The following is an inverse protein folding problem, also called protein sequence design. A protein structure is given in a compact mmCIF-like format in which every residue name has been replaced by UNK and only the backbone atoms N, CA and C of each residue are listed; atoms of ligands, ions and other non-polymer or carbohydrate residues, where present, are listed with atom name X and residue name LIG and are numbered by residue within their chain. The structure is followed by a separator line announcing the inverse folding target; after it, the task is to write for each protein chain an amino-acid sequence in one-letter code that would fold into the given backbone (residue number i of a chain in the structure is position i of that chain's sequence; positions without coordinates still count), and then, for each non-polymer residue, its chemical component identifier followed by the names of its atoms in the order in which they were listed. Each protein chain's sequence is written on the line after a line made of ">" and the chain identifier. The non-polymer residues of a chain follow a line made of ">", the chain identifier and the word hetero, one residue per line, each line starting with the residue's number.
data_IF_645619395697
#
_entry.id   IF_645619395697
#
_cell.length_a   1.000
_cell.length_b   1.000
_cell.length_c   1.000
_cell.angle_alpha   90.00
_cell.angle_beta   90.00
_cell.angle_gamma   90.00
#
_symmetry.space_group_name_H-M   'P 1'
#
loop_
_entity.id
_entity.type
_entity.pdbx_description
1 polymer ?
#
# COMPACT_ATOMS: atom_id res chain seq x y z
N UNK A 1 18.83 12.80 -28.48
CA UNK A 1 18.80 14.72 -28.43
C UNK A 1 19.35 14.76 -26.87
N UNK A 2 20.72 15.45 -26.76
CA UNK A 2 20.52 16.23 -25.59
C UNK A 2 19.96 17.32 -25.07
N UNK A 3 19.22 17.72 -24.14
CA UNK A 3 18.67 18.52 -23.43
C UNK A 3 19.34 19.52 -23.14
N UNK A 4 19.76 21.34 -22.93
CA UNK A 4 20.11 21.89 -22.32
C UNK A 4 20.31 21.30 -20.78
N UNK A 5 21.37 20.92 -20.41
CA UNK A 5 21.28 20.58 -18.92
C UNK A 5 21.20 22.17 -18.16
N UNK A 6 19.85 22.06 -16.95
CA UNK A 6 19.49 22.74 -16.33
C UNK A 6 18.89 22.59 -15.18
N UNK A 7 19.04 23.51 -13.96
CA UNK A 7 18.24 22.99 -12.68
C UNK A 7 17.62 24.31 -12.38
N UNK A 8 16.59 23.81 -11.92
CA UNK A 8 15.37 25.16 -11.33
C UNK A 8 15.19 24.51 -10.07
N UNK A 9 15.52 25.75 -9.19
CA UNK A 9 14.80 25.55 -7.68
C UNK A 9 13.70 26.36 -7.11
N UNK A 10 12.88 26.20 -6.42
CA UNK A 10 11.82 26.44 -5.19
C UNK A 10 12.36 26.71 -4.28
N UNK A 11 12.27 27.33 -3.46
CA UNK A 11 12.83 27.44 -1.60
C UNK A 11 11.62 27.87 -0.97
N UNK A 12 10.85 27.20 -0.10
CA UNK A 12 9.32 27.77 0.67
C UNK A 12 10.10 27.47 1.99
N UNK A 13 10.37 28.27 2.92
CA UNK A 13 10.44 28.44 4.22
C UNK A 13 9.32 28.77 5.42
N UNK A 14 8.96 27.80 6.03
CA UNK A 14 8.38 28.31 7.16
C UNK A 14 6.80 28.88 7.14
N UNK A 15 6.26 28.91 6.35
CA UNK A 15 4.92 29.29 6.15
C UNK A 15 4.01 28.30 5.59
N UNK A 16 3.42 27.68 7.22
CA UNK A 16 2.38 27.16 7.29
C UNK A 16 2.67 25.28 6.92
N UNK A 17 4.08 25.32 6.77
CA UNK A 17 4.60 23.73 6.92
C UNK A 17 5.62 23.25 8.02
N UNK A 18 5.32 22.08 8.02
CA UNK A 18 5.76 21.41 9.39
C UNK A 18 7.52 21.56 9.16
N UNK A 19 8.22 21.79 7.71
CA UNK A 19 9.70 22.12 7.66
C UNK A 19 9.74 23.21 6.34
N UNK A 20 10.60 23.06 5.73
CA UNK A 20 11.30 23.50 4.74
C UNK A 20 11.04 22.74 3.70
N UNK A 21 10.24 23.46 1.80
CA UNK A 21 9.84 22.75 1.24
C UNK A 21 11.16 22.81 0.02
N UNK A 22 11.88 22.72 -0.84
CA UNK A 22 13.01 22.16 -1.81
C UNK A 22 12.07 21.76 -3.02
N UNK A 23 11.57 22.13 -3.86
CA UNK A 23 11.22 21.83 -5.03
C UNK A 23 12.34 21.94 -6.38
N UNK A 24 13.00 20.69 -6.89
CA UNK A 24 13.70 20.70 -8.02
C UNK A 24 13.22 20.51 -9.63
N UNK A 25 13.78 21.16 -10.36
CA UNK A 25 13.44 20.85 -11.49
C UNK A 25 14.84 20.31 -12.26
N UNK A 26 15.01 19.12 -12.60
CA UNK A 26 16.45 18.48 -13.00
C UNK A 26 16.09 18.33 -15.01
N UNK A 27 17.22 18.83 -15.93
CA UNK A 27 16.76 18.89 -17.04
C UNK A 27 18.36 18.23 -17.82
N UNK A 28 18.43 17.55 -18.93
CA UNK A 28 19.48 17.47 -19.70
C UNK A 28 19.98 15.97 -18.43
N UNK A 29 21.74 15.72 -18.58
CA UNK A 29 21.55 15.09 -17.86
C UNK A 29 21.73 14.98 -16.76
N UNK A 30 21.30 16.49 -15.91
CA UNK A 30 21.06 16.00 -14.26
C UNK A 30 19.71 15.73 -13.91
N UNK A 31 19.27 14.86 -15.17
CA UNK A 31 17.76 14.31 -14.61
C UNK A 31 18.35 12.79 -14.22
N UNK A 32 19.22 12.55 -14.89
CA UNK A 32 19.84 11.08 -14.50
C UNK A 32 20.97 11.08 -13.05
N UNK A 33 21.54 12.13 -12.58
CA UNK A 33 22.17 12.35 -11.23
C UNK A 33 21.35 13.21 -10.26
N UNK A 34 20.15 13.03 -10.10
CA UNK A 34 19.14 13.67 -8.81
C UNK A 34 19.99 13.21 -7.28
N UNK A 35 20.70 11.70 -7.06
CA UNK A 35 21.25 11.67 -6.12
C UNK A 35 22.06 12.77 -5.99
N UNK A 36 22.97 13.21 -6.68
CA UNK A 36 24.31 14.30 -6.50
C UNK A 36 23.76 15.25 -6.48
N UNK A 37 22.27 15.63 -6.60
CA UNK A 37 21.56 17.21 -6.50
C UNK A 37 21.46 17.15 -5.31
N UNK A 38 20.17 16.43 -5.01
CA UNK A 38 20.32 15.70 -3.44
C UNK A 38 20.75 15.96 -2.35
N UNK A 39 21.65 14.95 -2.37
CA UNK A 39 22.32 14.23 -0.96
C UNK A 39 23.26 15.39 -0.25
N UNK A 40 23.40 16.65 -1.04
CA UNK A 40 23.98 17.14 -0.24
C UNK A 40 22.59 18.30 0.83
N UNK A 41 21.45 18.29 0.36
CA UNK A 41 20.14 18.68 1.20
C UNK A 41 20.11 17.56 2.01
N UNK A 42 20.42 17.02 2.28
CA UNK A 42 19.79 15.60 3.15
C UNK A 42 20.64 16.12 4.70
N UNK A 43 20.04 16.31 5.74
CA UNK A 43 20.37 15.94 6.94
C UNK A 43 20.66 14.60 7.42
N UNK A 44 22.35 14.99 7.96
CA UNK A 44 22.97 13.94 7.92
C UNK A 44 22.11 13.19 9.39
N UNK A 45 22.66 11.72 9.47
CA UNK A 45 21.49 11.20 10.45
C UNK A 45 20.43 10.75 10.79
N UNK A 46 19.76 11.49 9.81
CA UNK A 46 18.70 11.88 9.83
C UNK A 46 17.53 10.38 8.43
N UNK A 47 16.73 10.09 9.09
CA UNK A 47 16.29 8.74 8.13
C UNK A 47 15.35 9.21 7.30
N UNK A 48 15.70 9.01 6.04
CA UNK A 48 15.68 9.42 4.58
C UNK A 48 14.38 8.79 4.08
N UNK A 49 13.18 9.47 3.92
CA UNK A 49 11.68 8.70 2.99
C UNK A 49 11.73 9.33 1.20
N UNK A 50 11.58 8.13 0.38
CA UNK A 50 11.58 8.98 -1.05
C UNK A 50 10.18 8.34 -1.28
N UNK A 51 9.09 9.08 -1.83
CA UNK A 51 8.16 8.58 -2.16
C UNK A 51 7.97 9.28 -3.74
N UNK A 52 7.55 7.98 -4.68
CA UNK A 52 6.76 8.27 -6.15
C UNK A 52 5.22 8.19 -6.19
N UNK A 53 4.78 9.18 -6.85
CA UNK A 53 3.42 9.67 -6.46
C UNK A 53 2.86 9.02 -8.05
N UNK A 54 3.29 8.28 -8.55
CA UNK A 54 3.21 8.16 -9.72
C UNK A 54 4.00 7.13 -10.78
N UNK A 55 4.88 7.49 -11.41
CA UNK A 55 5.77 6.24 -11.93
C UNK A 55 6.93 5.90 -11.32
N UNK A 56 7.11 4.42 -10.39
CA UNK A 56 8.39 4.48 -9.88
C UNK A 56 9.50 3.13 -10.64
N UNK A 57 10.74 3.74 -10.44
CA UNK A 57 11.41 2.74 -10.97
C UNK A 57 11.32 0.79 -10.82
N UNK A 58 11.71 0.21 -11.54
CA UNK A 58 11.22 -1.23 -11.00
C UNK A 58 12.14 -1.81 -10.28
N UNK A 59 13.34 -1.62 -9.98
CA UNK A 59 13.94 -1.70 -8.53
C UNK A 59 14.28 -0.15 -7.63
N UNK A 60 13.55 -0.07 -6.73
CA UNK A 60 13.14 1.00 -5.53
C UNK A 60 14.79 1.16 -5.14
N UNK A 61 15.80 0.37 -4.63
CA UNK A 61 17.10 0.52 -4.16
C UNK A 61 17.69 0.97 -4.95
N UNK A 62 17.89 0.41 -6.40
CA UNK A 62 18.73 0.50 -7.09
C UNK A 62 18.74 2.25 -8.19
N UNK A 63 17.58 2.54 -7.64
CA UNK A 63 17.59 3.75 -8.43
C UNK A 63 18.60 5.28 -7.10
N UNK A 64 19.02 5.79 -8.40
CA UNK A 64 19.98 6.83 -8.10
C UNK A 64 19.38 7.51 -6.60
N UNK A 65 18.16 8.18 -6.82
CA UNK A 65 17.40 8.20 -5.70
C UNK A 65 17.30 7.79 -3.86
N UNK A 66 16.51 6.03 -4.40
CA UNK A 66 16.19 5.12 -3.82
C UNK A 66 17.06 4.90 -3.09
N UNK A 67 18.58 4.74 -3.57
CA UNK A 67 19.55 4.55 -2.48
C UNK A 67 20.06 5.08 -1.47
N UNK A 68 19.27 6.17 -1.40
CA UNK A 68 19.55 7.37 -0.31
C UNK A 68 18.87 7.45 0.70
N UNK A 69 17.55 6.80 0.49
CA UNK A 69 16.53 5.91 1.11
C UNK A 69 16.48 4.72 2.14
N UNK A 70 16.01 5.24 3.68
CA UNK A 70 15.84 4.73 4.72
C UNK A 70 14.86 3.53 4.19
N UNK A 71 13.68 4.68 3.93
CA UNK A 71 12.18 4.07 3.49
C UNK A 71 11.86 4.25 2.03
N UNK A 72 11.03 3.64 0.86
CA UNK A 72 10.85 3.63 -0.03
C UNK A 72 9.54 3.04 -0.24
N UNK A 73 8.44 4.39 -0.62
CA UNK A 73 6.92 4.08 -0.78
C UNK A 73 6.72 4.14 -2.24
N UNK A 74 5.71 3.49 -2.71
CA UNK A 74 5.10 3.25 -3.97
C UNK A 74 3.82 3.59 -3.55
N UNK A 75 3.69 3.94 -4.86
CA UNK A 75 1.29 3.37 -4.97
C UNK A 75 0.84 2.59 -5.97
N UNK A 76 0.87 1.18 -5.62
CA UNK A 76 0.47 0.61 -6.87
C UNK A 76 -1.22 0.84 -7.57
N UNK A 77 -1.75 1.54 -6.67
CA UNK A 77 -3.40 1.86 -6.84
C UNK A 77 -3.36 3.00 -7.84
N UNK A 78 -1.99 3.93 -7.87
CA UNK A 78 -2.22 5.03 -8.60
C UNK A 78 -1.58 4.66 -10.11
N UNK A 79 -0.34 3.48 -10.37
CA UNK A 79 -0.08 3.05 -11.90
C UNK A 79 -1.26 2.78 -12.64
N UNK A 80 -1.12 3.04 -14.14
CA UNK A 80 -1.98 2.75 -15.26
C UNK A 80 -2.14 1.40 -15.44
N UNK A 81 -1.33 0.22 -14.76
CA UNK A 81 -1.88 -1.22 -14.20
C UNK A 81 -1.27 -1.61 -13.19
N UNK A 82 -2.18 -1.14 -12.20
CA UNK A 82 -2.34 -1.57 -10.92
C UNK A 82 -1.47 -3.29 -10.61
N UNK A 83 -1.93 -3.64 -11.72
CA UNK A 83 -1.46 -5.66 -10.99
C UNK A 83 0.43 -5.57 -10.75
N UNK A 84 0.03 -5.52 -12.75
CA UNK A 84 1.54 -5.43 -13.15
C UNK A 84 2.82 -4.44 -12.01
N UNK A 85 1.76 -3.32 -11.67
CA UNK A 85 2.70 -2.49 -11.02
C UNK A 85 3.13 -3.39 -9.67
N UNK A 86 2.28 -4.13 -8.54
CA UNK A 86 2.44 -4.88 -7.78
C UNK A 86 3.77 -5.83 -8.05
N UNK A 87 3.03 -6.23 -9.28
CA UNK A 87 4.13 -7.65 -9.40
C UNK A 87 5.71 -7.49 -9.76
N UNK A 88 5.84 -5.80 -10.07
CA UNK A 88 7.35 -5.56 -10.28
C UNK A 88 7.60 -5.22 -8.62
N UNK A 89 6.76 -4.17 -7.57
CA UNK A 89 7.06 -4.53 -6.50
C UNK A 89 8.07 -5.97 -5.76
N UNK A 90 6.85 -6.73 -5.61
CA UNK A 90 7.00 -7.69 -5.15
C UNK A 90 8.37 -8.63 -6.17
N UNK A 91 8.40 -8.35 -7.31
CA UNK A 91 9.86 -9.25 -7.79
C UNK A 91 10.98 -8.29 -7.55
N UNK A 92 11.05 -7.25 -7.11
CA UNK A 92 12.42 -6.46 -6.58
C UNK A 92 11.92 -5.81 -5.55
N UNK A 93 11.57 -6.70 -4.82
CA UNK A 93 11.27 -6.07 -2.82
C UNK A 93 12.86 -6.04 -2.55
N UNK A 94 12.79 -5.39 -1.03
CA UNK A 94 14.03 -4.75 -0.44
C UNK A 94 13.60 -4.47 0.77
N UNK A 95 14.12 -4.59 1.98
CA UNK A 95 13.90 -4.10 3.20
C UNK A 95 14.01 -2.40 3.30
N UNK A 96 12.71 -2.22 3.43
CA UNK A 96 12.34 -0.57 3.53
C UNK A 96 11.34 -0.35 2.47
N UNK A 97 11.29 -1.04 1.59
CA UNK A 97 10.56 -1.03 0.30
C UNK A 97 9.18 -0.73 1.36
N UNK A 98 7.84 -0.21 0.57
CA UNK A 98 6.43 -0.43 1.13
C UNK A 98 5.60 0.02 -0.23
N UNK A 99 4.29 -0.25 -0.06
CA UNK A 99 3.00 0.23 -0.91
C UNK A 99 1.71 0.35 -0.44
N UNK A 100 1.50 1.75 -0.60
CA UNK A 100 0.64 2.40 0.13
C UNK A 100 -0.91 1.77 -0.13
N UNK A 101 -1.23 0.43 -1.31
CA UNK A 101 -2.29 -0.76 -1.06
C UNK A 101 -2.12 -1.43 0.10
N UNK A 102 -1.16 -1.63 0.99
CA UNK A 102 -1.44 -2.21 1.85
C UNK A 102 -1.55 -1.31 3.30
N UNK A 103 -1.33 -0.11 3.29
CA UNK A 103 -1.94 0.89 3.87
C UNK A 103 -3.14 1.16 3.75
N UNK A 104 -3.96 0.56 2.26
CA UNK A 104 -5.33 0.99 1.94
C UNK A 104 -6.27 0.17 2.98
N UNK A 105 -5.31 -0.76 3.07
CA UNK A 105 -6.09 -2.59 3.87
C UNK A 105 -5.73 -2.31 5.54
N UNK A 106 -5.45 -2.10 5.73
CA UNK A 106 -4.82 -2.28 7.03
C UNK A 106 -6.52 -2.06 7.88
N UNK A 107 -7.47 -1.46 7.65
CA UNK A 107 -8.49 -1.45 8.30
C UNK A 107 -9.45 -2.32 8.16
N UNK A 108 -8.83 -2.87 6.77
CA UNK A 108 -9.53 -4.38 6.24
C UNK A 108 -9.71 -5.26 7.39
N UNK A 109 -7.59 -5.25 7.52
CA UNK A 109 -7.57 -6.63 7.85
C UNK A 109 -7.41 -6.63 9.66
N UNK A 110 -7.25 -5.10 10.38
CA UNK A 110 -7.76 -5.12 11.65
C UNK A 110 -9.19 -5.18 11.98
N UNK A 111 -10.35 -4.93 11.34
CA UNK A 111 -11.55 -5.71 11.35
C UNK A 111 -11.91 -7.27 11.57
N UNK A 112 -11.46 -7.66 10.32
CA UNK A 112 -10.87 -9.48 10.26
C UNK A 112 -10.27 -10.30 10.93
N UNK A 113 -9.35 -9.35 11.72
CA UNK A 113 -8.43 -10.35 12.83
C UNK A 113 -9.48 -9.68 14.24
N UNK A 114 -9.78 -8.63 14.91
CA UNK A 114 -11.28 -8.65 15.88
C UNK A 114 -11.86 -9.15 15.63
N UNK A 115 -12.82 -9.83 14.41
CA UNK A 115 -13.92 -10.34 14.11
C UNK A 115 -13.51 -12.01 14.60
N UNK A 116 -12.00 -12.39 14.24
CA UNK A 116 -11.69 -13.88 14.93
C UNK A 116 -11.57 -14.09 16.05
N UNK A 117 -10.57 -12.81 17.09
CA UNK A 117 -10.24 -12.79 18.39
C UNK A 117 -11.77 -12.71 19.07
N UNK A 118 -12.81 -12.08 18.50
CA UNK A 118 -14.38 -11.83 19.22
C UNK A 118 -15.20 -13.62 19.09
N UNK A 119 -14.65 -13.92 17.81
CA UNK A 119 -15.75 -15.25 17.37
C UNK A 119 -14.38 -16.40 17.09
N UNK A 120 -13.87 -16.39 17.85
CA UNK A 120 -13.01 -17.82 17.57
C UNK A 120 -12.88 -19.16 17.42
N UNK A 121 -13.52 -19.00 15.90
CA UNK A 121 -14.45 -20.82 15.07
C UNK A 121 -13.30 -20.57 13.71
N UNK A 122 -13.45 -21.87 13.54
CA UNK A 122 -12.71 -22.40 12.46
C UNK A 122 -13.21 -22.05 11.05
N UNK A 123 -11.81 -20.92 10.66
CA UNK A 123 -12.08 -20.38 9.26
C UNK A 123 -12.46 -21.52 8.36
N UNK A 124 -13.63 -22.21 7.03
CA UNK A 124 -12.54 -23.00 6.49
C UNK A 124 -12.57 -22.22 4.70
N UNK A 125 -13.10 -21.41 4.46
CA UNK A 125 -13.05 -20.34 3.46
C UNK A 125 -12.84 -19.04 3.39
N UNK A 126 -12.32 -18.06 2.62
CA UNK A 126 -12.63 -16.90 2.65
C UNK A 126 -13.22 -15.92 1.00
N UNK A 127 -13.46 -15.19 0.94
CA UNK A 127 -14.05 -14.43 -0.38
C UNK A 127 -13.56 -12.97 -0.06
N UNK A 128 -12.84 -12.21 -1.04
CA UNK A 128 -12.85 -10.79 -1.18
C UNK A 128 -13.54 -10.37 -2.80
N UNK A 129 -14.44 -9.19 -2.37
CA UNK A 129 -14.88 -8.59 -3.58
C UNK A 129 -14.20 -7.06 -3.71
N UNK A 130 -14.09 -6.76 -5.09
CA UNK A 130 -13.44 -5.78 -5.36
C UNK A 130 -13.51 -5.23 -7.06
N UNK A 131 -13.69 -4.27 -7.27
CA UNK A 131 -13.15 -3.73 -8.79
C UNK A 131 -12.81 -4.46 -9.22
N UNK A 132 -12.68 -4.96 -10.76
CA UNK A 132 -11.25 -5.69 -11.53
C UNK A 132 -9.62 -4.78 -11.43
N UNK A 133 -8.31 -5.53 -11.45
CA UNK A 133 -7.29 -5.13 -11.45
C UNK A 133 -6.86 -3.97 -10.37
N UNK A 134 -7.59 -4.58 -9.05
CA UNK A 134 -7.45 -3.80 -7.50
C UNK A 134 -5.78 -4.08 -6.93
N UNK A 135 -5.02 -3.71 -6.82
CA UNK A 135 -3.68 -4.35 -6.55
C UNK A 135 -3.65 -4.47 -4.89
N UNK A 136 -4.42 -3.70 -4.17
CA UNK A 136 -4.66 -3.60 -2.92
C UNK A 136 -5.53 -5.23 -2.11
N UNK A 137 -6.69 -5.51 -3.35
CA UNK A 137 -7.34 -6.86 -3.14
C UNK A 137 -6.43 -8.38 -3.17
N UNK A 138 -5.46 -7.96 -3.96
CA UNK A 138 -4.60 -8.99 -4.42
C UNK A 138 -3.36 -9.17 -2.57
N UNK A 139 -3.19 -7.86 -2.42
CA UNK A 139 -2.62 -8.26 -0.77
C UNK A 139 -3.35 -8.52 0.11
N UNK A 140 -5.11 -8.46 0.27
CA UNK A 140 -5.76 -8.56 0.73
C UNK A 140 -6.00 -10.02 1.05
N UNK A 141 -5.95 -10.88 -0.27
CA UNK A 141 -6.47 -12.02 -0.65
C UNK A 141 -4.73 -12.52 0.10
N UNK A 142 -3.79 -12.31 -0.25
CA UNK A 142 -2.37 -13.00 -0.12
C UNK A 142 -2.03 -13.22 1.56
N UNK A 143 -2.28 -12.14 1.95
CA UNK A 143 -3.03 -12.25 3.68
C UNK A 143 -3.56 -12.98 4.40
N UNK A 144 -4.81 -13.05 3.83
CA UNK A 144 -5.70 -14.28 4.01
C UNK A 144 -5.69 -15.02 4.48
N UNK A 145 -4.92 -15.53 2.86
CA UNK A 145 -4.44 -17.19 2.38
C UNK A 145 -3.37 -17.49 3.61
N UNK A 146 -2.43 -16.87 4.00
CA UNK A 146 -0.75 -16.68 4.50
C UNK A 146 -1.81 -16.85 6.65
N UNK A 147 -2.48 -16.31 6.43
CA UNK A 147 -2.90 -15.70 8.30
C UNK A 147 -3.75 -17.23 8.36
N UNK A 148 -4.76 -17.43 7.53
CA UNK A 148 -5.86 -18.54 7.83
C UNK A 148 -5.39 -19.54 7.24
N UNK A 149 -4.20 -20.33 6.29
CA UNK A 149 -4.12 -21.31 5.56
C UNK A 149 -5.54 -21.99 4.79
N UNK A 150 -6.55 -20.91 4.48
CA UNK A 150 -7.46 -21.99 3.58
C UNK A 150 -7.83 -20.59 2.42
N UNK A 151 -8.20 -21.63 1.04
CA UNK A 151 -8.49 -21.14 0.45
C UNK A 151 -8.98 -19.71 -0.24
N UNK A 152 -8.59 -19.33 -0.54
CA UNK A 152 -9.68 -17.18 -0.86
C UNK A 152 -10.21 -16.98 -2.36
N UNK A 153 -11.21 -16.63 -2.03
CA UNK A 153 -11.98 -16.57 -3.44
C UNK A 153 -12.04 -15.47 -3.85
N UNK A 154 -11.19 -14.90 -4.94
CA UNK A 154 -11.65 -13.06 -5.39
C UNK A 154 -12.40 -13.35 -6.47
N UNK A 155 -13.29 -12.32 -6.28
CA UNK A 155 -14.81 -12.40 -6.79
C UNK A 155 -14.58 -10.26 -7.35
N UNK A 156 -15.27 -10.39 -9.01
CA UNK A 156 -14.54 -9.05 -9.46
C UNK A 156 -15.97 -8.32 -8.60
N UNK A 157 -16.50 -7.30 -8.87
CA UNK A 157 -17.49 -6.17 -8.20
C UNK A 157 -17.59 -4.96 -8.87
N UNK A 158 -18.52 -4.81 -9.27
CA UNK A 158 -19.10 -3.36 -9.72
C UNK A 158 -18.84 -1.91 -8.58
N UNK A 159 -18.95 -2.55 -7.18
CA UNK A 159 -18.48 -1.57 -6.21
C UNK A 159 -17.17 -1.41 -6.28
N UNK A 160 -16.84 0.34 -5.93
CA UNK A 160 -15.40 1.06 -5.92
C UNK A 160 -14.80 0.39 -5.03
N UNK A 161 -13.58 0.20 -5.35
CA UNK A 161 -12.50 -0.49 -4.72
C UNK A 161 -12.83 -1.97 -4.19
N UNK A 162 -12.25 -2.27 -2.53
CA UNK A 162 -12.98 -3.26 -2.19
C UNK A 162 -14.41 -3.57 -1.23
N UNK A 163 -15.07 -3.96 -2.02
CA UNK A 163 -16.43 -3.95 -1.24
C UNK A 163 -17.21 -4.72 -0.54
N UNK A 164 -15.95 -6.13 -0.45
CA UNK A 164 -16.89 -7.25 0.84
C UNK A 164 -15.53 -7.97 0.98
N UNK A 165 -15.12 -8.37 2.23
CA UNK A 165 -14.64 -9.18 2.58
C UNK A 165 -15.40 -10.62 3.78
N UNK A 166 -15.54 -11.58 3.05
CA UNK A 166 -15.80 -12.25 3.94
C UNK A 166 -15.33 -13.82 4.49
N UNK A 167 -15.64 -14.50 5.78
CA UNK A 167 -15.16 -15.88 6.49
C UNK A 167 -15.91 -16.37 6.85
N UNK A 168 -16.17 -17.68 5.95
CA UNK A 168 -16.59 -18.51 6.01
C UNK A 168 -16.67 -19.30 7.46
N UNK A 169 -17.04 -19.50 8.59
CA UNK A 169 -16.28 -20.35 9.51
C UNK A 169 -17.93 -21.79 9.61
N UNK A 170 -17.29 -22.65 10.31
CA UNK A 170 -17.88 -23.99 10.75
C UNK A 170 -19.49 -23.30 11.63
N UNK A 171 -20.15 -21.95 12.13
CA UNK A 171 -20.35 -21.70 12.69
C UNK A 171 -21.24 -20.59 11.60
N UNK A 172 -20.94 -20.30 10.91
CA UNK A 172 -21.83 -19.04 9.82
C UNK A 172 -20.93 -18.54 9.56
N UNK A 173 -20.74 -17.08 8.64
CA UNK A 173 -19.93 -15.65 8.26
C UNK A 173 -19.97 -14.86 8.60
N UNK A 174 -18.85 -14.58 9.08
CA UNK A 174 -18.14 -13.14 9.53
C UNK A 174 -18.20 -12.17 7.86
N UNK A 175 -18.72 -11.03 8.24
CA UNK A 175 -18.95 -10.33 6.61
C UNK A 175 -19.02 -8.94 7.03
N UNK A 176 -18.02 -8.39 6.54
CA UNK A 176 -17.66 -6.43 6.11
C UNK A 176 -17.81 -6.40 4.71
N UNK A 177 -18.90 -5.57 4.99
CA UNK A 177 -19.39 -5.02 3.23
C UNK A 177 -20.10 -3.64 3.63
N UNK A 178 -19.01 -2.93 2.91
CA UNK A 178 -18.79 -1.55 2.72
C UNK A 178 -19.91 -1.03 1.58
N UNK A 179 -20.13 -2.21 0.22
CA UNK A 179 -20.32 -1.79 -0.64
C UNK A 179 -20.03 -0.19 -1.58
N UNK A 180 -21.03 0.82 -1.66
CA UNK A 180 -20.56 1.98 -2.26
C UNK A 180 -20.71 3.26 -1.23
N UNK A 181 -20.72 2.37 0.28
CA UNK A 181 -20.64 3.68 1.22
C UNK A 181 -18.99 4.16 1.05
N UNK A 182 -19.31 5.51 1.41
CA UNK A 182 -17.53 6.07 1.63
C UNK A 182 -16.87 5.88 2.65
N UNK A 183 -17.62 5.50 3.79
CA UNK A 183 -17.35 6.19 5.54
C UNK A 183 -17.52 4.60 5.89
N UNK A 184 -18.90 3.80 5.88
CA UNK A 184 -19.11 2.85 6.53
C UNK A 184 -19.44 1.76 6.36
N UNK A 185 -19.17 0.65 6.71
CA UNK A 185 -19.31 -0.72 6.49
C UNK A 185 -20.35 -1.47 7.11
N UNK A 186 -21.32 -2.24 6.84
CA UNK A 186 -22.10 -3.30 7.77
C UNK A 186 -21.06 -4.63 7.96
N UNK A 187 -21.04 -4.64 9.29
CA UNK A 187 -20.23 -5.88 10.20
C UNK A 187 -21.45 -6.74 10.66
N UNK A 188 -21.14 -8.02 10.06
CA UNK A 188 -21.86 -8.90 10.97
C UNK A 188 -20.78 -10.41 10.81
N UNK A 189 -21.26 -10.64 12.50
CA UNK A 189 -21.06 -11.62 13.21
C UNK A 189 -21.80 -12.78 13.16
N UNK A 190 -21.79 -14.14 13.50
CA UNK A 190 -22.58 -15.22 13.87
C UNK A 190 -22.89 -15.06 14.83
N UNK A 191 -24.62 -15.32 15.44
CA UNK A 191 -24.97 -15.24 16.98
C UNK A 191 -25.31 -13.80 17.17
N UNK A 192 -24.72 -12.57 16.44
CA UNK A 192 -24.83 -11.15 16.44
C UNK A 192 -25.45 -10.09 15.97
N UNK A 193 -26.46 -9.15 16.76
CA UNK A 193 -26.98 -8.30 15.77
C UNK A 193 -26.04 -7.65 14.48
N UNK A 194 -26.14 -7.71 13.16
CA UNK A 194 -25.42 -6.57 12.48
C UNK A 194 -25.38 -5.44 12.73
N UNK A 195 -24.30 -4.50 12.51
CA UNK A 195 -23.94 -3.25 13.53
C UNK A 195 -23.10 -2.45 12.06
N UNK A 196 -23.06 -1.41 12.03
CA UNK A 196 -22.50 -0.45 11.26
C UNK A 196 -20.64 0.02 12.25
N UNK A 197 -20.15 -0.11 10.97
CA UNK A 197 -18.57 0.39 11.53
C UNK A 197 -17.76 1.33 10.76
N UNK A 198 -17.01 1.74 11.11
CA UNK A 198 -16.13 2.95 10.29
C UNK A 198 -15.06 2.23 9.41
N UNK A 199 -15.50 2.61 8.75
CA UNK A 199 -14.30 2.05 7.43
C UNK A 199 -14.64 2.82 6.09
N UNK A 200 -13.72 4.13 6.50
CA UNK A 200 -13.52 5.07 5.49
C UNK A 200 -12.66 4.76 4.49
N UNK A 201 -13.13 5.20 3.20
CA UNK A 201 -11.81 5.35 1.57
C UNK A 201 -11.44 5.84 1.99
N UNK A 202 -10.21 5.81 2.59
CA UNK A 202 -8.98 7.11 3.08
C UNK A 202 -8.28 7.67 1.71
N UNK A 203 -8.19 9.04 1.55
CA UNK A 203 -7.09 9.99 0.57
C UNK A 203 -6.10 9.70 0.89
N UNK A 204 -5.06 10.08 0.02
CA UNK A 204 -3.59 9.90 -0.61
C UNK A 204 -3.32 10.81 0.84
N UNK A 205 -3.48 11.66 1.01
CA UNK A 205 -2.68 12.03 2.19
C UNK A 205 -2.61 11.90 3.47
N UNK A 206 -4.28 11.00 3.68
CA UNK A 206 -4.20 10.33 5.73
C UNK A 206 -3.18 9.08 4.94
N UNK A 207 -2.73 8.08 3.35
CA UNK A 207 -2.75 6.97 3.87
C UNK A 207 -0.60 7.58 3.62
N UNK A 208 -0.46 8.44 3.51
CA UNK A 208 1.07 8.78 3.23
C UNK A 208 1.08 9.40 4.85
N UNK A 209 0.27 10.16 5.40
CA UNK A 209 0.40 10.25 6.90
C UNK A 209 0.75 9.10 7.97
N UNK A 210 -0.08 8.22 7.48
CA UNK A 210 -0.37 6.82 8.41
C UNK A 210 1.47 6.39 8.31
N UNK A 211 1.76 5.84 6.95
CA UNK A 211 3.11 5.64 6.67
C UNK A 211 4.17 6.21 6.81
N UNK A 212 4.26 7.09 7.39
CA UNK A 212 5.21 8.28 7.35
C UNK A 212 5.67 8.37 8.57
N UNK A 213 4.65 7.77 9.73
CA UNK A 213 5.01 7.64 11.43
C UNK A 213 5.54 6.02 11.25
N UNK A 214 5.57 5.50 10.38
CA UNK A 214 6.33 4.17 10.33
C UNK A 214 7.65 3.93 9.68
N UNK A 215 8.73 4.05 10.73
CA UNK A 215 9.86 4.34 10.33
C UNK A 215 10.61 2.35 10.19
N UNK A 216 10.23 1.92 10.83
CA UNK A 216 10.73 0.18 10.64
C UNK A 216 9.96 -0.63 9.70
N UNK A 217 10.71 -1.85 8.85
CA UNK A 217 10.49 -2.70 7.93
C UNK A 217 9.05 -3.25 8.47
N UNK A 218 7.95 -3.26 7.49
CA UNK A 218 6.58 -4.33 8.20
C UNK A 218 7.05 -5.61 7.24
N UNK A 219 7.31 -6.78 8.41
CA UNK A 219 7.86 -8.03 8.11
C UNK A 219 6.44 -8.85 7.68
N UNK A 220 5.38 -8.50 8.13
CA UNK A 220 3.84 -9.04 7.85
C UNK A 220 3.81 -8.23 5.73
N UNK A 221 3.97 -7.25 5.38
CA UNK A 221 4.08 -6.71 4.47
C UNK A 221 4.93 -7.69 3.49
N UNK A 222 6.43 -7.84 3.73
CA UNK A 222 7.20 -8.38 3.41
C UNK A 222 7.60 -9.56 2.99
N UNK A 223 6.57 -10.14 3.78
CA UNK A 223 6.03 -11.88 3.76
C UNK A 223 4.97 -11.76 2.60
N UNK A 224 4.16 -11.36 2.85
CA UNK A 224 3.16 -11.20 1.63
C UNK A 224 3.27 -10.44 0.53
N UNK A 225 4.17 -10.05 0.05
CA UNK A 225 4.78 -9.44 -1.17
C UNK A 225 5.51 -10.29 -1.71
N UNK A 226 6.53 -11.35 -1.06
CA UNK A 226 7.15 -11.89 -1.25
C UNK A 226 6.20 -13.42 -1.67
N UNK A 227 5.54 -13.68 -1.41
CA UNK A 227 4.34 -14.98 -1.41
C UNK A 227 3.46 -14.34 -3.27
N UNK A 228 3.44 -13.00 -3.64
CA UNK A 228 2.66 -12.84 -4.51
C UNK A 228 4.15 -13.17 -5.60
N UNK A 229 5.58 -12.75 -5.52
CA UNK A 229 6.47 -12.85 -6.26
C UNK A 229 6.66 -14.61 -6.64
N UNK A 230 6.50 -15.34 -5.70
CA UNK A 230 6.56 -16.69 -6.19
C UNK A 230 5.75 -17.20 -7.04
N UNK A 231 4.74 -16.75 -6.77
CA UNK A 231 3.33 -17.08 -7.78
C UNK A 231 3.22 -16.00 -9.31
N UNK A 232 3.96 -15.05 -9.38
CA UNK A 232 4.36 -14.31 -10.73
C UNK A 232 5.02 -15.28 -11.29
N UNK A 233 6.55 -15.87 -10.85
CA UNK A 233 7.20 -16.40 -11.07
C UNK A 233 7.33 -18.21 -11.83
N UNK A 234 5.99 -18.59 -11.70
CA UNK A 234 5.36 -19.85 -12.08
C UNK A 234 4.73 -19.69 -13.53
#
# INVERSE_FOLDING_TARGET
>A
AGGETRLHAKIQVGEGLPGDLIALKLHGELASHGDSVVLPLLLPDSPTIVWWPHKAPDALAQDPIGRLATRRITDSMGAPDPQLALAIRARNLVPGDTDLCWTRITRWRALLAAALDQFPHRVTSALVRSTPDNACSTLLVTWLEQQLGVPVLHEDSDQPGISEARLTTDQGDIVINRGRSETIARYAVPGQPERKVALKRRPLTELLTEELQRMDPDDVFESVVSHIATRVGE
#
